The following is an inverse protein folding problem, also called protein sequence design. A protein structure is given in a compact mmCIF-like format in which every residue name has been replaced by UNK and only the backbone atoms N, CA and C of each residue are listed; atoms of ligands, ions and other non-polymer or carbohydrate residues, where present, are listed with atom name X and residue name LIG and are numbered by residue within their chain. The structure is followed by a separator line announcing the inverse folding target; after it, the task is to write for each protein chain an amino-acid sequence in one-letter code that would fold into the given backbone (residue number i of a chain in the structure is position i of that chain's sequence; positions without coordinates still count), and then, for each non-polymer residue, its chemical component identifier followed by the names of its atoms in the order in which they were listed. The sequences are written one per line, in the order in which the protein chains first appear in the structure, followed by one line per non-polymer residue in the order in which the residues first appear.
data_IF_024867569147
#
_entry.id   IF_024867569147
#
_cell.length_a   1.000
_cell.length_b   1.000
_cell.length_c   1.000
_cell.angle_alpha   90.00
_cell.angle_beta   90.00
_cell.angle_gamma   90.00
#
_symmetry.space_group_name_H-M   'P 1'
#
loop_
_entity.id
_entity.type
_entity.pdbx_description
1 polymer ?
#
# COMPACT_ATOMS: atom_id res chain seq x y z
N UNK A 1 23.42 -7.12 -20.39
CA UNK A 1 22.04 -7.51 -18.92
C UNK A 1 21.45 -6.30 -19.27
N UNK A 2 20.17 -6.13 -19.33
CA UNK A 2 19.57 -5.09 -19.50
C UNK A 2 19.13 -4.61 -17.50
N UNK A 3 19.31 -3.45 -17.54
CA UNK A 3 18.40 -2.29 -16.29
C UNK A 3 17.16 -2.55 -16.57
N UNK A 4 16.37 -3.13 -17.21
CA UNK A 4 14.71 -2.98 -17.52
C UNK A 4 14.22 -3.40 -15.82
N UNK A 5 14.63 -4.30 -15.17
CA UNK A 5 13.89 -4.86 -14.21
C UNK A 5 14.10 -3.89 -12.68
N UNK A 6 15.03 -3.37 -12.69
CA UNK A 6 15.42 -2.30 -11.74
C UNK A 6 14.81 -1.30 -11.62
N UNK A 7 14.84 -0.76 -12.80
CA UNK A 7 14.09 0.64 -13.43
C UNK A 7 12.45 0.31 -13.55
N UNK A 8 11.79 -0.54 -13.75
CA UNK A 8 10.54 -1.16 -13.57
C UNK A 8 10.23 -0.94 -11.95
N UNK A 9 11.30 -1.60 -10.64
CA UNK A 9 11.18 -1.58 -9.62
C UNK A 9 10.81 0.19 -8.96
N UNK A 10 11.73 0.71 -9.43
CA UNK A 10 11.81 1.90 -9.25
C UNK A 10 10.95 2.98 -9.45
N UNK A 11 10.56 2.94 -10.76
CA UNK A 11 9.52 3.46 -11.43
C UNK A 11 8.25 2.77 -10.40
N UNK A 12 7.62 2.05 -10.21
CA UNK A 12 6.68 1.42 -9.48
C UNK A 12 6.61 2.02 -8.12
N UNK A 13 7.68 2.09 -7.16
CA UNK A 13 8.17 2.44 -6.08
C UNK A 13 8.30 3.98 -6.12
N UNK A 14 8.67 4.59 -6.88
CA UNK A 14 8.00 5.91 -7.42
C UNK A 14 6.84 6.57 -7.19
N UNK A 15 6.14 6.17 -8.03
CA UNK A 15 4.55 5.89 -8.00
C UNK A 15 3.93 5.96 -6.86
N UNK A 16 3.93 5.11 -6.31
CA UNK A 16 3.65 4.56 -4.72
C UNK A 16 3.77 5.91 -3.52
N UNK A 17 5.33 5.90 -3.53
CA UNK A 17 5.61 7.63 -3.05
C UNK A 17 4.69 8.61 -3.22
N UNK A 18 4.82 8.77 -4.84
CA UNK A 18 3.50 10.10 -4.94
C UNK A 18 2.35 10.18 -4.87
N UNK A 19 1.53 8.62 -5.09
CA UNK A 19 0.20 8.29 -4.67
C UNK A 19 0.05 8.41 -3.08
N UNK A 20 1.07 7.77 -2.04
CA UNK A 20 0.86 8.64 -0.80
C UNK A 20 1.00 10.06 -0.56
N UNK A 21 2.00 10.60 -1.11
CA UNK A 21 2.05 12.16 -0.67
C UNK A 21 0.92 12.95 -1.25
N UNK A 22 0.23 12.42 -2.45
CA UNK A 22 -1.21 13.15 -2.78
C UNK A 22 -2.02 12.78 -2.39
N UNK A 23 -2.41 11.52 -1.94
CA UNK A 23 -3.46 11.32 -0.29
C UNK A 23 -3.51 11.87 0.68
N UNK A 24 -2.22 11.77 1.05
CA UNK A 24 -1.93 12.72 2.83
C UNK A 24 -2.36 14.06 2.01
N UNK A 25 -1.76 15.03 1.21
CA UNK A 25 -1.76 16.10 0.71
C UNK A 25 -3.79 16.32 1.00
N UNK A 26 -4.13 15.50 -0.02
CA UNK A 26 -5.70 15.66 -0.16
C UNK A 26 -6.35 15.72 0.95
N UNK A 27 -5.70 14.78 2.05
CA UNK A 27 -6.84 14.09 3.40
C UNK A 27 -6.59 15.00 4.42
N UNK A 28 -5.55 16.08 4.55
CA UNK A 28 -5.44 17.34 5.52
C UNK A 28 -6.55 18.00 5.68
N UNK A 29 -7.21 18.53 4.87
CA UNK A 29 -8.51 18.78 5.69
C UNK A 29 -9.44 17.99 6.78
N UNK A 30 -9.01 16.67 7.13
CA UNK A 30 -9.71 15.78 7.36
C UNK A 30 -9.27 15.42 8.66
N UNK A 31 -7.93 15.67 9.02
CA UNK A 31 -7.35 15.52 10.23
C UNK A 31 -7.41 16.15 11.41
N UNK A 32 -8.40 17.18 11.96
CA UNK A 32 -8.69 17.55 12.71
C UNK A 32 -9.90 17.00 13.04
N UNK A 33 -10.84 15.79 12.40
CA UNK A 33 -11.80 15.14 12.78
C UNK A 33 -11.40 13.86 12.81
N UNK A 34 -9.94 13.37 12.80
CA UNK A 34 -9.46 12.30 13.35
C UNK A 34 -9.45 11.83 15.10
N UNK A 35 -9.57 11.34 16.15
CA UNK A 35 -9.52 10.79 17.08
C UNK A 35 -7.85 11.17 17.79
N UNK A 36 -7.11 10.78 16.46
CA UNK A 36 -5.83 10.97 16.99
C UNK A 36 -5.09 11.75 16.73
N UNK A 37 -6.35 12.73 15.93
CA UNK A 37 -5.74 14.06 15.35
C UNK A 37 -4.50 14.00 13.83
N UNK A 38 -4.12 14.78 13.38
CA UNK A 38 -2.85 14.29 12.42
C UNK A 38 -2.23 13.35 12.32
N UNK A 39 -1.65 13.17 13.53
CA UNK A 39 -0.55 11.94 13.89
C UNK A 39 -1.60 10.34 13.34
N UNK A 40 -2.04 10.55 14.26
CA UNK A 40 -3.74 9.65 14.09
C UNK A 40 -3.98 8.87 12.84
N UNK A 41 -4.46 9.94 12.25
CA UNK A 41 -4.74 9.96 10.29
C UNK A 41 -3.41 9.53 9.84
N UNK A 42 -2.29 10.05 9.90
CA UNK A 42 -1.24 9.87 9.06
C UNK A 42 -0.87 7.96 9.73
N UNK A 43 -0.87 7.33 10.79
CA UNK A 43 -0.51 6.11 10.96
C UNK A 43 -1.48 5.40 10.51
N UNK A 44 -3.27 5.71 10.97
CA UNK A 44 -4.01 5.15 10.16
C UNK A 44 -4.07 4.66 8.27
N UNK A 45 -3.60 5.81 7.92
CA UNK A 45 -3.42 5.77 6.60
C UNK A 45 -2.27 4.86 6.12
N UNK A 46 -1.04 5.04 6.67
CA UNK A 46 -0.22 4.10 6.55
C UNK A 46 -0.92 2.48 6.68
N UNK A 47 -1.23 1.82 7.75
CA UNK A 47 -1.90 1.00 8.07
C UNK A 47 -2.53 0.55 7.30
N UNK A 48 -3.92 0.77 6.63
CA UNK A 48 -4.57 0.01 5.51
C UNK A 48 -3.96 0.65 4.35
N UNK A 49 -2.99 1.57 4.06
CA UNK A 49 -2.71 1.75 2.25
C UNK A 49 -1.24 0.86 2.48
N UNK A 50 -0.53 0.99 3.25
CA UNK A 50 1.04 0.35 3.08
C UNK A 50 0.88 -1.36 3.30
N UNK A 51 0.62 -1.36 4.56
CA UNK A 51 0.41 -2.90 5.39
C UNK A 51 -0.24 -3.83 4.15
N UNK A 52 -1.03 -3.78 3.92
CA UNK A 52 -1.44 -4.39 2.16
C UNK A 52 0.03 -4.64 1.11
N UNK A 53 0.34 -3.84 0.85
CA UNK A 53 1.59 -3.57 0.11
C UNK A 53 2.99 -4.17 -0.05
N UNK A 54 3.09 -4.64 1.81
CA UNK A 54 3.96 -5.36 2.03
C UNK A 54 4.07 -6.42 1.43
N UNK A 55 3.27 -7.31 1.81
CA UNK A 55 3.55 -8.71 1.13
C UNK A 55 3.55 -8.53 -0.54
N UNK A 56 3.30 -8.04 -0.99
CA UNK A 56 3.72 -7.66 -2.85
C UNK A 56 5.10 -7.48 -2.92
N UNK A 57 5.46 -6.22 -2.27
CA UNK A 57 6.75 -5.92 -2.20
C UNK A 57 8.05 -7.15 -1.52
N UNK A 58 7.92 -8.28 -0.87
CA UNK A 58 8.40 -9.31 -0.06
C UNK A 58 9.01 -10.07 -1.40
N UNK A 59 7.75 -10.40 -1.81
CA UNK A 59 7.17 -11.48 -3.04
C UNK A 59 8.39 -11.20 -4.35
N UNK A 60 8.03 -9.31 -4.85
CA UNK A 60 8.70 -9.05 -6.03
C UNK A 60 10.25 -9.14 -5.79
N UNK A 61 10.49 -8.52 -4.57
CA UNK A 61 12.30 -8.23 -3.83
C UNK A 61 12.60 -9.74 -4.18
N UNK A 62 11.89 -10.73 -3.33
CA UNK A 62 12.59 -12.21 -3.30
C UNK A 62 12.87 -12.89 -4.41
N UNK A 63 12.23 -12.78 -5.39
CA UNK A 63 11.80 -13.12 -6.46
C UNK A 63 13.09 -12.41 -7.47
N UNK A 64 13.52 -11.01 -7.46
CA UNK A 64 14.20 -10.47 -8.02
C UNK A 64 15.70 -11.04 -7.48
N UNK A 65 16.15 -11.00 -6.32
CA UNK A 65 16.89 -11.30 -5.89
C UNK A 65 17.05 -13.07 -6.17
N UNK A 66 16.28 -13.83 -5.79
CA UNK A 66 16.55 -15.01 -6.65
C UNK A 66 16.53 -15.44 -8.03
N UNK A 67 16.15 -14.93 -8.96
CA UNK A 67 16.80 -14.44 -10.32
C UNK A 67 17.93 -14.08 -10.61
N UNK A 68 18.20 -13.54 -9.78
CA UNK A 68 19.84 -12.90 -9.97
C UNK A 68 20.84 -13.51 -9.77
N UNK A 69 20.60 -14.97 -8.54
CA UNK A 69 21.50 -15.97 -8.16
C UNK A 69 21.16 -17.38 -8.87
N UNK A 70 19.81 -17.19 -9.81
CA UNK A 70 19.40 -18.47 -10.38
C UNK A 70 18.46 -18.32 -11.35
N UNK A 71 19.10 -17.66 -12.55
CA UNK A 71 18.43 -16.95 -13.93
C UNK A 71 17.57 -18.32 -14.31
N UNK A 72 17.86 -18.99 -14.14
CA UNK A 72 17.24 -20.86 -14.89
C UNK A 72 15.46 -20.42 -13.75
N UNK A 73 15.06 -20.10 -13.08
CA UNK A 73 14.56 -19.75 -12.17
C UNK A 73 12.97 -18.32 -12.71
N UNK A 74 13.60 -17.76 -13.68
CA UNK A 74 12.74 -17.02 -14.32
C UNK A 74 12.01 -17.63 -15.31
N UNK A 75 10.75 -17.76 -14.54
CA UNK A 75 9.43 -18.30 -15.86
C UNK A 75 8.11 -17.34 -15.17
N UNK A 76 7.62 -17.27 -16.95
CA UNK A 76 6.13 -16.64 -17.11
C UNK A 76 5.43 -17.34 -15.82
N UNK A 77 5.18 -18.55 -15.58
CA UNK A 77 4.49 -19.49 -14.88
C UNK A 77 4.50 -18.97 -13.21
N UNK A 78 6.11 -18.76 -13.06
CA UNK A 78 6.98 -18.12 -11.82
C UNK A 78 6.10 -16.52 -11.40
N UNK A 79 6.26 -16.24 -12.24
CA UNK A 79 6.05 -14.55 -11.95
C UNK A 79 3.97 -14.22 -11.51
N UNK A 80 3.15 -15.27 -12.37
CA UNK A 80 1.88 -15.34 -12.14
C UNK A 80 1.29 -16.15 -10.94
N UNK A 81 2.25 -16.82 -10.76
CA UNK A 81 1.99 -17.46 -9.24
C UNK A 81 2.79 -16.54 -8.45
N UNK A 82 3.37 -16.00 -8.27
CA UNK A 82 3.89 -14.90 -7.11
C UNK A 82 3.04 -13.52 -7.33
N UNK A 83 2.27 -13.28 -8.27
CA UNK A 83 1.39 -12.35 -8.78
C UNK A 83 0.08 -12.75 -7.57
N UNK A 84 -0.07 -14.00 -7.84
CA UNK A 84 -1.24 -15.30 -6.92
C UNK A 84 -1.00 -15.02 -5.65
N UNK A 85 -0.34 -14.96 -4.84
CA UNK A 85 0.13 -14.94 -3.71
C UNK A 85 0.22 -13.21 -3.22
N UNK A 86 0.90 -12.77 -3.80
CA UNK A 86 0.50 -11.22 -3.66
C UNK A 86 -0.92 -10.67 -3.74
N UNK A 87 -1.28 -11.21 -4.74
CA UNK A 87 -2.94 -10.77 -4.60
C UNK A 87 -3.46 -11.38 -2.99
N UNK A 88 -3.32 -12.43 -3.20
CA UNK A 88 -4.06 -13.13 -1.79
C UNK A 88 -3.53 -12.46 -0.41
N UNK A 89 -2.08 -12.38 -0.54
CA UNK A 89 -1.94 -11.36 0.92
C UNK A 89 -2.37 -10.14 0.59
N UNK A 90 -2.44 -9.34 0.03
CA UNK A 90 -3.18 -8.05 -0.43
C UNK A 90 -4.66 -8.42 0.18
N UNK A 91 -5.28 -9.19 -0.05
CA UNK A 91 -6.76 -9.76 0.70
C UNK A 91 -7.15 -9.77 1.63
N UNK A 92 -6.20 -10.45 2.30
CA UNK A 92 -5.57 -11.41 3.40
C UNK A 92 -5.68 -10.20 4.03
N UNK A 93 -4.37 -9.41 4.15
CA UNK A 93 -3.75 -7.99 4.64
C UNK A 93 -5.40 -7.30 5.19
N UNK A 94 -6.42 -6.95 3.79
CA UNK A 94 -7.42 -6.41 3.58
C UNK A 94 -8.73 -6.84 5.19
N UNK A 95 -8.16 -7.98 5.64
CA UNK A 95 -9.32 -8.50 6.10
C UNK A 95 -9.02 -7.95 7.76
N UNK A 96 -7.73 -8.23 7.96
CA UNK A 96 -7.06 -7.80 9.22
C UNK A 96 -7.84 -7.13 10.40
N UNK A 97 -8.28 -7.57 11.11
CA UNK A 97 -9.20 -6.55 12.29
C UNK A 97 -8.92 -4.90 12.45
N UNK A 98 -7.29 -5.33 12.55
CA UNK A 98 -6.16 -3.65 12.50
C UNK A 98 -6.53 -2.96 11.69
N UNK A 99 -6.82 -3.56 10.43
CA UNK A 99 -6.51 -2.79 9.02
C UNK A 99 -8.31 -2.30 8.91
N UNK A 100 -9.33 -2.90 9.39
CA UNK A 100 -10.38 -2.51 8.73
C UNK A 100 -10.98 -1.33 10.07
N UNK A 101 -10.48 -1.96 11.33
CA UNK A 101 -10.56 -0.47 12.41
C UNK A 101 -10.03 0.82 11.67
N UNK A 102 -8.39 0.58 11.23
CA UNK A 102 -7.94 2.18 10.94
C UNK A 102 -8.74 2.44 9.84
N UNK A 103 -9.35 1.83 8.65
CA UNK A 103 -9.82 2.04 7.49
C UNK A 103 -11.05 3.03 7.70
N UNK A 104 -11.85 2.19 8.97
CA UNK A 104 -13.12 2.63 9.77
C UNK A 104 -12.82 4.05 10.19
N UNK A 105 -11.91 4.17 11.42
CA UNK A 105 -11.52 5.73 11.68
C UNK A 105 -11.23 6.79 10.56
N UNK A 106 -10.94 6.38 9.68
CA UNK A 106 -10.19 7.51 8.36
C UNK A 106 -11.31 8.08 8.03
N UNK A 107 -12.41 6.83 7.32
CA UNK A 107 -13.61 6.73 7.13
C UNK A 107 -14.75 7.79 7.66
N UNK A 108 -14.80 7.61 9.30
CA UNK A 108 -15.71 8.41 10.20
C UNK A 108 -14.87 9.64 9.76
N UNK A 109 -13.68 10.24 10.20
CA UNK A 109 -13.26 11.44 10.21
C UNK A 109 -13.35 12.05 8.89
N UNK A 110 -13.61 11.40 7.49
CA UNK A 110 -13.98 12.09 6.12
C UNK A 110 -15.45 12.40 6.36
N UNK A 111 -16.14 11.59 6.54
CA UNK A 111 -17.73 11.96 7.12
C UNK A 111 -17.90 12.99 7.66
N UNK A 112 -17.15 13.11 9.29
CA UNK A 112 -17.39 14.29 9.50
C UNK A 112 -17.24 15.84 9.31
N UNK A 113 -16.12 15.37 8.42
CA UNK A 113 -16.06 16.77 7.53
C UNK A 113 -16.52 17.13 7.26
N UNK A 114 -17.00 15.87 6.01
CA UNK A 114 -18.44 16.19 4.98
C UNK A 114 -19.55 16.93 5.83
N UNK A 115 -20.23 16.24 6.61
CA UNK A 115 -21.13 17.05 7.80
C UNK A 115 -21.16 18.29 8.04
N UNK A 116 -19.69 18.37 8.45
CA UNK A 116 -19.26 19.95 8.71
C UNK A 116 -19.33 21.11 7.52
N UNK A 117 -19.31 20.68 6.42
CA UNK A 117 -19.38 21.49 5.19
C UNK A 117 -20.82 21.35 4.94
N UNK A 118 -21.50 20.70 5.47
CA UNK A 118 -22.84 20.96 4.63
C UNK A 118 -24.09 21.65 5.68
N UNK A 119 -22.99 22.27 6.95
CA UNK A 119 -23.70 23.32 8.04
C UNK A 119 -23.17 24.74 7.70
#
# INVERSE_FOLDING_TARGET
MSDAPLTGVLIAAGLLVAMLALSLFMSRPSWPYHPGGARGYVMDMLLYLFLPVIPMLVCVLGFTLLVQFRPELESDTARFVLLGIAVVGLLGARRLPMVAAAQNRVRAARNARYEAMQK
#
